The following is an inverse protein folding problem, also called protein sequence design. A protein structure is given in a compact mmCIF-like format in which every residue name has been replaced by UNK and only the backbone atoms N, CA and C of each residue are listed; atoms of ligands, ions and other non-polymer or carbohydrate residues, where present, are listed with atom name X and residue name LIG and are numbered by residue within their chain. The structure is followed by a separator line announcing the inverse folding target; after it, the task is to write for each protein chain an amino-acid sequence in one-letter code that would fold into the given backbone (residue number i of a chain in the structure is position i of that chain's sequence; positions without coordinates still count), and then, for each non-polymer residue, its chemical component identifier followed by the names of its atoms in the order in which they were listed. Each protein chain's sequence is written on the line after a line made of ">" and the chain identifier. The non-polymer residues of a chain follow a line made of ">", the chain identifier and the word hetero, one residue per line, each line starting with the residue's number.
data_IF_836480232556
#
_entry.id   IF_836480232556
#
_cell.length_a   1.000
_cell.length_b   1.000
_cell.length_c   1.000
_cell.angle_alpha   90.00
_cell.angle_beta   90.00
_cell.angle_gamma   90.00
#
_symmetry.space_group_name_H-M   'P 1'
#
loop_
_entity.id
_entity.type
_entity.pdbx_description
1 polymer ?
#
# COMPACT_ATOMS: atom_id res chain seq x y z
N UNK A 1 5.31 -3.21 -38.61
CA UNK A 1 5.88 -2.28 -38.06
C UNK A 1 6.87 -2.31 -37.22
N UNK A 2 7.68 -1.18 -37.02
CA UNK A 2 9.36 -2.00 -36.38
C UNK A 2 9.16 -1.98 -34.90
N UNK A 3 10.38 -2.62 -34.50
CA UNK A 3 11.15 -2.79 -32.90
C UNK A 3 10.44 -1.44 -32.30
N UNK A 4 10.44 -0.28 -32.54
CA UNK A 4 10.87 0.69 -32.26
C UNK A 4 9.81 1.72 -31.85
N UNK A 5 8.71 1.50 -32.98
CA UNK A 5 7.47 1.94 -33.16
C UNK A 5 6.57 1.16 -32.56
N UNK A 6 6.54 0.07 -31.97
CA UNK A 6 5.73 -1.36 -31.65
C UNK A 6 5.92 -0.58 -29.69
N UNK A 7 6.74 -0.19 -29.39
CA UNK A 7 7.50 0.31 -27.79
C UNK A 7 7.17 1.35 -27.31
N UNK A 8 6.83 2.43 -28.44
CA UNK A 8 6.73 3.91 -28.22
C UNK A 8 4.98 3.78 -28.40
N UNK A 9 4.66 2.79 -29.10
CA UNK A 9 2.78 2.69 -28.84
C UNK A 9 2.53 1.81 -28.16
N UNK A 10 3.06 0.92 -27.40
CA UNK A 10 3.00 0.50 -25.82
C UNK A 10 3.16 1.30 -24.53
N UNK A 11 4.25 2.13 -25.25
CA UNK A 11 4.46 3.27 -23.99
C UNK A 11 2.86 4.52 -24.15
N UNK A 12 3.44 4.45 -25.39
CA UNK A 12 1.85 5.55 -25.13
C UNK A 12 0.55 5.12 -24.61
N UNK A 13 0.42 3.27 -25.28
CA UNK A 13 -0.71 3.02 -24.35
C UNK A 13 -0.69 2.77 -23.19
N UNK A 14 0.14 2.38 -22.33
CA UNK A 14 0.45 2.29 -21.27
C UNK A 14 0.27 3.73 -20.19
N UNK A 15 0.81 4.71 -20.87
CA UNK A 15 0.07 6.24 -20.60
C UNK A 15 -0.72 6.82 -20.55
N UNK A 16 -1.86 6.53 -21.81
CA UNK A 16 -2.97 6.54 -21.90
C UNK A 16 -4.01 5.33 -20.88
N UNK A 17 -3.62 4.32 -20.82
CA UNK A 17 -4.25 3.21 -19.80
C UNK A 17 -4.22 3.83 -18.28
N UNK A 18 -2.72 4.45 -17.99
CA UNK A 18 -2.19 5.20 -16.24
C UNK A 18 -3.37 6.44 -16.05
N UNK A 19 -3.44 7.18 -18.03
CA UNK A 19 -4.09 7.91 -17.17
C UNK A 19 -6.04 8.35 -17.05
N UNK A 20 -6.68 6.95 -17.66
CA UNK A 20 -7.86 7.13 -17.78
C UNK A 20 -8.25 5.81 -16.69
N UNK A 21 -6.87 4.88 -16.19
CA UNK A 21 -7.24 3.84 -14.73
C UNK A 21 -8.03 5.16 -13.65
N UNK A 22 -9.63 5.41 -13.76
CA UNK A 22 -9.86 5.83 -12.57
C UNK A 22 -9.75 4.45 -11.69
N UNK A 23 -9.54 4.62 -10.26
CA UNK A 23 -9.80 3.26 -9.57
C UNK A 23 -11.09 3.14 -9.82
N UNK A 24 -11.97 2.04 -10.46
CA UNK A 24 -12.79 1.46 -10.90
C UNK A 24 -13.80 1.02 -9.30
N UNK A 25 -12.61 0.60 -8.08
CA UNK A 25 -13.65 0.56 -7.09
C UNK A 25 -13.35 2.20 -6.25
N UNK A 26 -14.74 2.37 -5.75
CA UNK A 26 -14.70 3.86 -4.71
C UNK A 26 -13.79 2.80 -3.50
N UNK A 27 -13.08 2.18 -3.60
CA UNK A 27 -12.34 1.84 -2.07
C UNK A 27 -10.73 1.68 -2.55
N UNK A 28 -10.29 2.10 -1.13
CA UNK A 28 -8.75 1.35 -0.80
C UNK A 28 -8.44 0.72 0.55
N UNK A 29 -7.37 0.51 0.52
CA UNK A 29 -7.43 -0.56 1.79
C UNK A 29 -6.38 0.21 2.68
N UNK A 30 -6.06 0.59 3.74
CA UNK A 30 -5.14 0.84 5.30
C UNK A 30 -4.55 0.06 6.18
N UNK A 31 -3.61 -0.02 5.84
CA UNK A 31 -3.02 -1.23 7.00
C UNK A 31 -1.86 -0.02 8.25
N UNK A 32 -2.66 0.17 9.38
CA UNK A 32 -2.55 1.02 10.57
C UNK A 32 -2.69 0.64 11.77
N UNK A 33 -1.84 1.10 12.40
CA UNK A 33 -2.23 0.74 14.22
C UNK A 33 -3.98 0.75 14.69
N UNK A 34 -4.03 0.38 15.38
CA UNK A 34 -5.43 0.57 16.11
C UNK A 34 -5.88 1.50 17.28
N UNK A 35 -4.62 2.42 17.09
CA UNK A 35 -4.49 3.46 17.75
C UNK A 35 -5.73 4.84 17.26
N UNK A 36 -6.92 4.93 17.60
CA UNK A 36 -7.96 5.90 17.00
C UNK A 36 -7.12 7.02 16.23
N UNK A 37 -6.46 7.57 16.52
CA UNK A 37 -5.78 8.90 16.31
C UNK A 37 -4.84 9.10 15.07
N UNK A 38 -5.05 7.62 14.55
CA UNK A 38 -4.28 7.25 13.26
C UNK A 38 -5.20 7.53 12.18
N UNK A 39 -6.42 6.61 12.50
CA UNK A 39 -7.70 6.45 11.24
C UNK A 39 -7.87 7.09 10.50
N UNK A 40 -8.18 8.39 11.71
CA UNK A 40 -8.57 9.34 10.80
C UNK A 40 -7.80 10.31 9.55
N UNK A 41 -6.81 9.96 10.56
CA UNK A 41 -5.55 11.37 9.46
C UNK A 41 -5.51 10.12 7.94
N UNK A 42 -5.35 8.78 8.01
CA UNK A 42 -5.05 7.63 6.86
C UNK A 42 -6.30 8.17 5.96
N UNK A 43 -7.43 7.30 6.21
CA UNK A 43 -8.17 7.86 5.82
C UNK A 43 -8.65 9.07 5.09
N UNK A 44 -8.36 10.28 5.60
CA UNK A 44 -8.80 11.90 5.07
C UNK A 44 -7.87 11.93 4.00
N UNK A 45 -6.69 11.28 4.16
CA UNK A 45 -5.42 11.68 2.86
C UNK A 45 -5.87 10.24 2.10
N UNK A 46 -6.47 9.43 1.60
CA UNK A 46 -6.69 8.56 1.10
C UNK A 46 -7.66 9.01 0.34
N UNK A 47 -9.25 9.08 1.24
CA UNK A 47 -9.99 9.88 0.04
C UNK A 47 -9.37 11.42 -0.58
N UNK A 48 -9.17 12.04 -0.11
CA UNK A 48 -7.81 13.12 -1.01
C UNK A 48 -7.35 12.91 -2.26
N UNK A 49 -6.25 11.96 -1.34
CA UNK A 49 -5.27 11.74 -2.71
C UNK A 49 -5.26 10.83 -4.03
N UNK A 50 -6.49 10.20 -3.57
CA UNK A 50 -7.41 8.93 -4.25
C UNK A 50 -8.78 9.07 -4.78
N UNK A 51 -8.92 10.00 -4.60
CA UNK A 51 -10.98 10.04 -4.60
C UNK A 51 -11.45 8.77 -4.44
N UNK A 52 -10.88 7.79 -3.53
CA UNK A 52 -11.96 7.04 -2.58
C UNK A 52 -13.12 7.30 -2.18
N UNK A 53 -14.23 6.33 -2.35
CA UNK A 53 -15.28 6.98 -1.41
C UNK A 53 -15.17 6.34 0.15
N UNK A 54 -14.53 4.68 -0.08
CA UNK A 54 -14.31 4.23 1.32
C UNK A 54 -12.98 3.56 1.83
N UNK A 55 -13.05 3.53 2.32
CA UNK A 55 -11.23 2.34 3.06
C UNK A 55 -11.34 1.63 4.20
N UNK A 56 -11.21 0.60 3.46
CA UNK A 56 -11.17 -1.35 4.52
C UNK A 56 -10.18 -0.47 5.72
N UNK A 57 -10.06 -0.32 6.44
CA UNK A 57 -9.20 -0.41 7.72
C UNK A 57 -8.53 -1.93 8.03
N UNK A 58 -7.66 -2.22 7.79
CA UNK A 58 -6.97 -3.80 8.51
C UNK A 58 -6.11 -2.84 9.59
N UNK A 59 -6.17 -3.40 10.82
CA UNK A 59 -5.81 -2.80 11.92
C UNK A 59 -5.22 -3.86 13.23
N UNK A 60 -4.30 -3.83 13.45
CA UNK A 60 -3.16 -4.49 14.22
C UNK A 60 -2.58 -3.32 15.37
N UNK A 61 -1.90 -3.67 16.82
CA UNK A 61 -0.92 -2.89 17.21
C UNK A 61 0.19 -2.72 16.80
N UNK A 62 1.16 -1.45 16.34
CA UNK A 62 2.34 -1.69 15.60
C UNK A 62 2.20 -2.53 14.27
N UNK A 63 1.11 -2.36 13.62
CA UNK A 63 1.02 -3.08 12.36
C UNK A 63 2.60 -2.84 11.39
N UNK A 64 3.24 -2.01 11.24
CA UNK A 64 4.05 -1.70 10.51
C UNK A 64 5.47 -2.69 11.13
N UNK A 65 5.52 -3.25 12.29
CA UNK A 65 6.30 -4.12 12.72
C UNK A 65 6.21 -5.36 12.29
N UNK A 66 4.79 -5.62 12.77
CA UNK A 66 4.15 -6.89 12.07
C UNK A 66 4.18 -7.05 11.14
N UNK A 67 4.48 -6.38 10.06
CA UNK A 67 4.79 -6.25 8.80
C UNK A 67 6.04 -6.85 8.27
N UNK A 68 7.03 -6.06 9.26
CA UNK A 68 8.47 -6.25 8.99
C UNK A 68 9.60 -7.20 9.39
N UNK A 69 8.89 -7.54 10.76
CA UNK A 69 9.70 -9.11 11.04
C UNK A 69 9.04 -9.67 10.71
N UNK A 70 7.50 -9.76 9.93
CA UNK A 70 6.86 -11.37 9.14
C UNK A 70 7.07 -12.53 10.16
N UNK A 71 7.32 -12.52 11.09
CA UNK A 71 7.32 -14.04 11.99
C UNK A 71 6.17 -14.49 12.53
N UNK A 72 4.96 -13.50 12.86
CA UNK A 72 3.51 -14.25 13.72
C UNK A 72 2.44 -14.53 12.22
N UNK A 73 3.25 -15.72 12.12
CA UNK A 73 2.47 -16.65 10.83
C UNK A 73 0.86 -16.64 10.69
N UNK A 74 0.09 -16.34 12.25
CA UNK A 74 -1.35 -16.37 12.26
C UNK A 74 -2.14 -14.99 11.74
N UNK A 75 -1.08 -14.05 12.39
CA UNK A 75 -1.38 -12.64 12.16
C UNK A 75 -1.27 -11.79 10.64
N UNK A 76 -0.30 -12.61 10.26
CA UNK A 76 0.16 -12.00 8.57
C UNK A 76 -0.31 -12.91 7.77
N UNK A 77 -1.18 -14.10 7.85
CA UNK A 77 -1.67 -15.09 7.04
C UNK A 77 -3.44 -14.36 6.89
N UNK A 78 -3.74 -13.71 8.51
CA UNK A 78 -5.02 -13.16 8.54
C UNK A 78 -5.04 -11.49 7.91
N UNK A 79 -3.67 -10.88 7.94
CA UNK A 79 -3.70 -9.38 7.06
C UNK A 79 -4.26 -9.95 5.98
N UNK A 80 -3.39 -10.93 5.04
CA UNK A 80 -3.39 -11.65 3.73
C UNK A 80 -5.05 -11.54 3.53
N UNK A 81 -5.51 -12.68 4.15
CA UNK A 81 -7.01 -12.51 4.01
C UNK A 81 -7.76 -11.54 4.08
N UNK A 82 -7.49 -10.12 4.80
CA UNK A 82 -7.99 -9.28 5.16
C UNK A 82 -8.17 -8.51 3.72
N UNK A 83 -7.07 -8.15 3.40
CA UNK A 83 -6.37 -7.56 1.97
C UNK A 83 -6.99 -8.22 0.94
N UNK A 84 -6.85 -9.69 0.75
CA UNK A 84 -7.82 -10.30 -0.63
C UNK A 84 -8.64 -9.56 -0.14
N UNK A 85 -9.84 -10.01 0.18
CA UNK A 85 -11.07 -9.49 0.76
C UNK A 85 -11.63 -8.20 0.01
N UNK A 86 -10.48 -7.02 0.23
CA UNK A 86 -10.63 -5.65 -0.02
C UNK A 86 -9.98 -5.59 -1.74
N UNK A 87 -9.84 -6.13 -2.21
CA UNK A 87 -8.97 -6.66 -3.20
C UNK A 87 -10.07 -7.15 -4.26
N UNK A 88 -10.65 -8.47 -4.21
CA UNK A 88 -11.48 -9.49 -4.73
C UNK A 88 -12.65 -8.98 -4.56
N UNK A 89 -13.23 -8.33 -3.46
CA UNK A 89 -14.82 -8.05 -3.50
C UNK A 89 -15.27 -6.77 -3.43
N UNK A 90 -14.42 -5.81 -2.98
CA UNK A 90 -14.81 -4.27 -3.10
C UNK A 90 -13.88 -4.30 -4.34
N UNK A 91 -12.31 -4.83 -5.10
CA UNK A 91 -12.13 -4.02 -5.77
C UNK A 91 -10.94 -2.97 -5.84
N UNK A 92 -10.51 -2.66 -4.60
CA UNK A 92 -9.51 -2.12 -3.87
C UNK A 92 -8.01 -2.42 -4.86
N UNK A 93 -7.50 -1.12 -5.06
CA UNK A 93 -5.91 -1.07 -5.98
C UNK A 93 -4.95 -0.24 -5.49
N UNK A 94 -5.58 0.53 -3.99
CA UNK A 94 -4.75 1.43 -3.59
C UNK A 94 -4.13 0.79 -2.05
N UNK A 95 -3.53 0.30 -1.49
CA UNK A 95 -2.71 -0.07 -0.64
C UNK A 95 -1.96 1.30 0.43
N UNK A 96 -2.28 1.38 1.52
CA UNK A 96 -1.50 2.59 2.24
C UNK A 96 -1.33 2.03 3.45
N UNK A 97 -0.09 2.32 3.84
CA UNK A 97 0.68 1.61 4.92
C UNK A 97 0.88 2.68 6.12
N UNK A 98 0.63 2.95 7.13
CA UNK A 98 0.74 3.93 8.41
C UNK A 98 1.70 3.37 9.57
N UNK A 99 2.83 4.39 9.67
CA UNK A 99 3.61 3.93 11.26
C UNK A 99 3.26 4.95 11.85
N UNK A 100 2.96 5.30 12.81
CA UNK A 100 3.07 6.80 13.65
C UNK A 100 3.84 7.14 14.73
N UNK A 101 3.74 7.92 15.15
CA UNK A 101 4.73 8.54 16.59
C UNK A 101 3.96 7.96 17.90
N UNK A 102 4.85 7.59 18.89
CA UNK A 102 4.50 7.55 20.40
C UNK A 102 3.56 5.75 20.08
N UNK A 103 3.92 5.00 19.46
CA UNK A 103 3.33 3.88 19.17
C UNK A 103 3.56 2.56 20.42
N UNK A 104 2.26 2.37 20.84
CA UNK A 104 2.71 1.34 22.36
C UNK A 104 2.80 -0.03 21.60
N UNK A 105 2.23 -0.62 20.44
CA UNK A 105 2.55 -1.52 19.48
C UNK A 105 3.54 -1.97 18.68
N UNK A 106 4.23 -0.68 18.97
CA UNK A 106 5.86 -0.41 18.04
C UNK A 106 6.34 0.49 19.13
N UNK A 107 7.29 0.33 20.23
CA UNK A 107 7.42 1.01 21.06
C UNK A 107 9.41 1.37 20.43
N UNK A 108 9.56 1.89 19.19
CA UNK A 108 10.84 2.52 18.79
C UNK A 108 10.71 3.66 18.39
N UNK A 109 11.40 3.98 18.12
CA UNK A 109 11.87 5.81 17.34
C UNK A 109 11.37 5.77 16.06
N UNK A 110 11.59 7.03 15.54
CA UNK A 110 10.83 7.41 14.31
C UNK A 110 11.68 6.46 13.51
N UNK A 111 12.82 6.70 13.46
CA UNK A 111 14.05 5.98 12.21
C UNK A 111 13.64 4.94 11.94
N UNK A 112 13.75 4.00 13.36
CA UNK A 112 13.21 2.32 13.27
C UNK A 112 11.96 2.10 12.87
N UNK A 113 10.64 2.96 13.38
CA UNK A 113 9.80 2.50 12.67
C UNK A 113 9.38 3.00 10.86
N UNK A 114 10.55 3.77 10.39
CA UNK A 114 10.26 4.05 8.96
C UNK A 114 11.07 3.00 8.53
N UNK A 115 12.25 2.56 9.09
CA UNK A 115 12.38 0.84 8.35
C UNK A 115 11.76 0.00 8.73
N UNK A 116 10.97 -0.15 9.55
CA UNK A 116 9.79 -1.41 9.39
C UNK A 116 8.76 -0.91 8.76
N UNK A 117 8.13 0.19 8.43
CA UNK A 117 7.41 0.95 7.27
C UNK A 117 7.87 0.41 6.11
N UNK A 118 9.13 0.75 5.52
CA UNK A 118 9.65 0.38 4.10
C UNK A 118 9.59 -1.36 3.85
N UNK A 119 10.06 -2.22 5.17
CA UNK A 119 9.87 -3.88 4.91
C UNK A 119 8.57 -3.96 5.16
N UNK A 120 7.91 -3.42 5.71
CA UNK A 120 6.20 -4.12 5.28
C UNK A 120 5.57 -3.57 4.33
N UNK A 121 6.26 -2.78 3.72
CA UNK A 121 6.32 -2.53 1.88
C UNK A 121 6.62 -3.47 1.33
N UNK A 122 7.94 -4.18 1.93
CA UNK A 122 8.14 -5.31 0.96
C UNK A 122 7.59 -6.33 1.13
N UNK A 123 7.03 -6.44 2.44
CA UNK A 123 6.33 -7.78 2.63
C UNK A 123 4.73 -7.83 1.84
N UNK A 124 4.06 -6.54 1.92
CA UNK A 124 2.63 -6.89 1.24
C UNK A 124 3.06 -6.66 0.15
N UNK A 125 3.87 -6.46 -0.91
CA UNK A 125 4.48 -6.78 -2.04
C UNK A 125 4.35 -7.67 -2.51
N UNK A 126 5.53 -8.97 -1.50
CA UNK A 126 5.24 -10.47 -1.55
C UNK A 126 3.52 -10.93 -1.29
N UNK A 127 2.73 -10.31 -0.78
CA UNK A 127 1.67 -10.89 -0.35
C UNK A 127 1.29 -10.91 -1.83
N UNK A 128 1.33 -10.03 -2.60
CA UNK A 128 0.47 -9.60 -4.40
C UNK A 128 0.63 -10.12 -4.49
N UNK A 129 2.02 -11.01 -4.55
CA UNK A 129 2.89 -11.66 -5.67
C UNK A 129 2.23 -12.95 -6.03
N UNK A 130 1.68 -13.26 -3.93
CA UNK A 130 1.13 -14.80 -4.08
C UNK A 130 -0.25 -14.76 -3.56
N UNK A 131 -0.92 -13.64 -4.03
CA UNK A 131 -2.39 -14.10 -4.12
C UNK A 131 -2.91 -14.16 -6.01
N UNK A 132 -4.14 -14.65 -6.03
CA UNK A 132 -5.12 -14.88 -7.34
C UNK A 132 -4.90 -14.22 -7.99
N UNK A 133 -4.50 -12.88 -7.99
CA UNK A 133 -4.69 -11.71 -8.82
C UNK A 133 -4.67 -12.04 -10.38
N UNK A 134 -4.50 -13.13 -10.58
CA UNK A 134 -4.42 -13.65 -12.31
C UNK A 134 -6.11 -13.84 -12.85
N UNK A 135 -6.89 -14.29 -11.64
CA UNK A 135 -8.14 -14.44 -11.37
C UNK A 135 -8.84 -12.95 -11.80
N UNK A 136 -8.77 -12.11 -11.78
CA UNK A 136 -8.86 -11.20 -11.88
C UNK A 136 -8.67 -10.02 -13.03
N UNK A 137 -7.53 -10.47 -13.88
CA UNK A 137 -6.86 -10.13 -14.46
C UNK A 137 -5.94 -9.03 -14.06
N UNK A 138 -5.32 -9.33 -12.82
CA UNK A 138 -4.64 -8.07 -12.12
C UNK A 138 -3.30 -8.75 -12.28
N UNK A 139 -2.05 -7.89 -12.02
CA UNK A 139 -0.63 -8.19 -11.91
C UNK A 139 -0.46 -7.22 -10.48
N UNK A 140 0.65 -8.10 -9.47
CA UNK A 140 1.18 -6.68 -8.78
C UNK A 140 1.35 -5.48 -9.03
N UNK A 141 2.07 -5.16 -10.25
CA UNK A 141 1.98 -3.87 -10.51
C UNK A 141 1.12 -3.07 -10.78
N UNK A 142 -0.41 -3.66 -11.12
CA UNK A 142 -1.54 -2.62 -10.93
C UNK A 142 -1.96 -1.88 -9.68
N UNK A 143 -1.41 -2.33 -8.73
CA UNK A 143 -1.25 -2.07 -7.17
C UNK A 143 -0.44 -0.50 -6.87
N UNK A 144 -1.24 0.75 -6.03
CA UNK A 144 -0.56 1.96 -5.76
C UNK A 144 -0.44 1.33 -4.09
N UNK A 145 1.12 1.45 -3.75
CA UNK A 145 1.37 1.00 -2.66
C UNK A 145 2.00 2.55 -2.24
N UNK A 146 1.30 2.64 -0.79
CA UNK A 146 1.97 4.44 -0.48
C UNK A 146 1.74 4.43 0.75
N UNK A 147 2.73 5.06 1.79
CA UNK A 147 3.93 4.69 2.92
C UNK A 147 3.33 6.25 3.50
N UNK A 148 3.06 6.27 5.04
CA UNK A 148 1.98 7.33 5.47
C UNK A 148 3.30 7.09 6.95
N UNK A 149 3.97 8.79 7.39
CA UNK A 149 4.07 8.67 9.07
C UNK A 149 2.94 9.39 9.83
N UNK A 150 2.46 9.02 10.28
CA UNK A 150 1.45 9.88 11.20
C UNK A 150 2.55 10.57 12.64
N UNK A 151 2.44 11.87 12.23
CA UNK A 151 3.36 12.78 13.09
C UNK A 151 3.05 13.21 14.47
N UNK A 152 4.08 13.90 15.09
CA UNK A 152 3.28 14.46 16.30
C UNK A 152 2.42 15.52 16.41
N UNK A 153 1.62 15.85 15.75
CA UNK A 153 0.69 16.93 15.19
C UNK A 153 -0.60 15.78 14.88
N UNK A 154 -0.69 14.19 14.78
CA UNK A 154 -1.28 13.61 14.03
C UNK A 154 -1.74 14.41 12.71
N UNK A 155 -0.88 14.50 12.00
CA UNK A 155 -0.95 14.05 10.53
C UNK A 155 -0.22 13.43 9.95
N UNK A 156 -0.46 13.06 8.54
CA UNK A 156 -0.01 12.22 7.90
C UNK A 156 0.86 12.85 6.67
N UNK A 157 2.14 12.48 7.27
CA UNK A 157 2.96 12.50 6.14
C UNK A 157 3.72 12.10 5.00
N UNK A 158 4.03 11.71 3.85
CA UNK A 158 3.83 10.76 2.59
C UNK A 158 5.85 10.35 2.85
N UNK A 159 5.96 9.54 2.81
CA UNK A 159 7.01 8.34 2.91
C UNK A 159 7.33 8.09 1.96
N UNK A 160 8.74 8.54 0.97
CA UNK A 160 8.93 8.26 -0.82
C UNK A 160 9.04 6.48 -0.54
N UNK A 161 7.80 5.62 -0.89
CA UNK A 161 7.86 4.32 -1.21
C UNK A 161 9.58 4.11 -1.80
N UNK A 162 10.21 3.00 -1.60
CA UNK A 162 11.24 2.39 -2.06
C UNK A 162 11.10 2.14 -3.61
N UNK A 163 11.06 3.46 -4.03
CA UNK A 163 10.84 3.00 -5.81
C UNK A 163 12.10 2.09 -6.42
N UNK A 164 11.93 1.08 -7.17
CA UNK A 164 12.72 0.88 -8.16
C UNK A 164 12.99 1.80 -8.87
N UNK A 165 14.34 2.39 -7.99
CA UNK A 165 15.43 3.28 -8.51
C UNK A 165 16.69 2.56 -8.96
N UNK A 166 16.79 1.52 -9.25
CA UNK A 166 17.62 0.53 -9.42
C UNK A 166 17.24 0.21 -11.33
N UNK A 167 16.89 0.42 -11.77
CA UNK A 167 16.64 -0.25 -13.43
C UNK A 167 16.77 1.28 -14.17
N UNK A 168 17.21 2.35 -14.03
CA UNK A 168 17.06 3.35 -14.96
C UNK A 168 18.32 3.57 -15.31
N UNK A 169 19.70 2.99 -14.43
CA UNK A 169 20.70 3.29 -14.73
C UNK A 169 21.23 2.10 -15.02
N UNK A 170 21.52 1.23 -15.16
CA UNK A 170 21.89 -0.07 -15.49
C UNK A 170 21.34 -0.88 -17.26
#
# INVERSE_FOLDING_TARGET
>A
MNREARKILLGLAYVLIGLFRKPLSGFATGLECMDGRVQGALRKKAKRKYRVKYVDIITQPGINKILAENTDVPIIENIKKMLWISINDHGSRTIIIAAHHNCAGNPNNKETQLAHLREAEKTVRNMLENLPLGDLGLSPMDFVIDLLWINEKWMPEEIPSDKWLVKMNA
#
